data_IF_867288338891
#
_entry.id   IF_867288338891
#
_cell.length_a   1.000
_cell.length_b   1.000
_cell.length_c   1.000
_cell.angle_alpha   90.00
_cell.angle_beta   90.00
_cell.angle_gamma   90.00
#
_symmetry.space_group_name_H-M   'P 1'
#
loop_
_entity.id
_entity.type
_entity.pdbx_description
1 polymer ?
#
# COMPACT_ATOMS: atom_id res chain seq x y z
N UNK A 1 9.59 -24.50 23.77
CA UNK A 1 10.59 -23.59 23.05
C UNK A 1 9.94 -22.31 23.29
N UNK A 2 10.35 -21.28 23.79
CA UNK A 2 9.80 -19.95 24.25
C UNK A 2 9.74 -18.96 23.38
N UNK A 3 8.64 -18.89 22.41
CA UNK A 3 8.29 -18.36 20.98
C UNK A 3 8.73 -16.89 21.25
N UNK A 4 8.34 -16.25 22.03
CA UNK A 4 9.34 -14.84 22.57
C UNK A 4 10.50 -14.46 22.90
N UNK A 5 11.55 -15.93 23.11
CA UNK A 5 12.88 -15.53 23.23
C UNK A 5 13.32 -15.75 21.73
N UNK A 6 13.02 -16.73 20.89
CA UNK A 6 13.32 -16.67 19.46
C UNK A 6 13.13 -15.23 18.64
N UNK A 7 11.98 -14.67 18.76
CA UNK A 7 11.71 -13.48 18.27
C UNK A 7 12.61 -12.47 18.68
N UNK A 8 13.05 -12.57 20.36
CA UNK A 8 13.75 -11.31 20.76
C UNK A 8 15.93 -11.59 20.06
N UNK A 9 15.67 -13.18 20.17
CA UNK A 9 17.69 -13.78 19.42
C UNK A 9 17.17 -12.80 18.20
N UNK A 10 16.24 -13.04 17.16
CA UNK A 10 16.21 -12.82 16.10
C UNK A 10 16.25 -11.12 15.91
N UNK A 11 15.35 -10.82 16.48
CA UNK A 11 15.30 -9.15 16.76
C UNK A 11 16.50 -8.20 17.17
N UNK A 12 17.24 -8.79 17.81
CA UNK A 12 18.59 -8.54 18.69
C UNK A 12 19.59 -8.58 17.58
N UNK A 13 19.79 -9.64 16.75
CA UNK A 13 20.21 -9.59 15.49
C UNK A 13 20.42 -8.94 14.19
N UNK A 14 19.41 -9.11 13.94
CA UNK A 14 18.31 -8.06 13.10
C UNK A 14 19.39 -6.42 13.41
N UNK A 15 18.60 -5.78 14.21
CA UNK A 15 19.25 -4.25 14.93
C UNK A 15 20.59 -4.03 14.94
N UNK A 16 21.61 -5.57 14.97
CA UNK A 16 22.93 -4.92 14.74
C UNK A 16 23.65 -4.84 13.58
N UNK A 17 22.96 -5.00 12.58
CA UNK A 17 23.00 -4.80 10.87
C UNK A 17 22.73 -3.01 10.68
N UNK A 18 24.02 -2.65 10.41
CA UNK A 18 23.87 -1.33 10.20
C UNK A 18 22.87 -1.37 8.56
N UNK A 19 22.73 -2.10 7.56
CA UNK A 19 22.21 -2.37 6.49
C UNK A 19 20.79 -2.06 6.73
N UNK A 20 20.20 -3.12 7.44
CA UNK A 20 19.08 -3.05 8.12
C UNK A 20 18.73 -1.86 8.91
N UNK A 21 19.31 -1.01 9.49
CA UNK A 21 19.10 0.02 10.25
C UNK A 21 18.88 1.56 8.94
N UNK A 22 20.01 1.32 8.09
CA UNK A 22 19.49 2.35 6.72
C UNK A 22 18.09 1.77 6.08
N UNK A 23 18.05 0.86 5.93
CA UNK A 23 16.28 0.54 5.39
C UNK A 23 15.59 0.25 5.85
N UNK A 24 15.70 0.87 7.58
CA UNK A 24 14.36 1.23 8.19
C UNK A 24 14.57 3.14 8.41
N UNK A 25 15.76 3.73 7.82
CA UNK A 25 15.58 4.79 7.80
C UNK A 25 14.90 5.59 6.51
N UNK A 26 15.21 4.66 5.44
CA UNK A 26 14.88 4.81 4.39
C UNK A 26 13.57 4.79 4.38
N UNK A 27 12.42 3.86 4.67
CA UNK A 27 11.34 3.53 4.93
C UNK A 27 10.49 4.48 5.56
N UNK A 28 11.04 5.03 6.21
CA UNK A 28 10.60 5.88 7.66
C UNK A 28 10.49 7.48 6.25
N UNK A 29 11.70 7.65 5.74
CA UNK A 29 11.95 8.64 4.70
C UNK A 29 10.86 8.72 3.46
N UNK A 30 10.69 7.53 3.01
CA UNK A 30 9.71 7.13 1.90
C UNK A 30 8.35 7.07 2.31
N UNK A 31 7.94 6.43 3.03
CA UNK A 31 6.42 6.50 4.09
C UNK A 31 5.95 8.09 4.27
N UNK A 32 6.87 8.92 5.21
CA UNK A 32 6.58 10.17 5.07
C UNK A 32 6.54 10.63 3.97
N UNK A 33 7.11 10.26 2.47
CA UNK A 33 7.40 11.38 1.40
C UNK A 33 6.35 10.83 0.65
N UNK A 34 5.44 9.98 0.92
CA UNK A 34 3.78 9.41 0.40
C UNK A 34 2.82 10.04 1.11
N UNK A 35 3.04 10.22 2.46
CA UNK A 35 1.61 10.94 3.08
C UNK A 35 1.94 12.12 3.15
N UNK A 36 2.86 12.92 3.10
CA UNK A 36 2.94 14.54 2.98
C UNK A 36 2.05 15.63 2.31
N UNK A 37 2.82 14.96 0.69
CA UNK A 37 1.86 15.35 -0.49
C UNK A 37 0.74 15.33 -0.18
N UNK A 38 0.20 13.88 0.12
CA UNK A 38 -1.16 13.49 -0.04
C UNK A 38 -2.09 13.96 1.13
N UNK A 39 -1.82 13.86 2.34
CA UNK A 39 -2.06 14.62 3.65
C UNK A 39 -2.39 16.55 3.29
N UNK A 40 -1.87 17.06 2.79
CA UNK A 40 -1.47 17.83 2.53
C UNK A 40 -2.59 18.90 1.76
N UNK A 41 -3.11 17.98 0.17
CA UNK A 41 -3.90 18.22 -0.20
C UNK A 41 -4.80 18.12 0.27
N UNK A 42 -5.36 17.25 0.86
CA UNK A 42 -6.49 17.14 1.65
C UNK A 42 -6.85 18.15 2.64
N UNK A 43 -6.01 18.59 3.22
CA UNK A 43 -6.02 19.62 4.44
C UNK A 43 -6.09 21.01 3.64
N UNK A 44 -5.75 21.18 2.23
CA UNK A 44 -6.15 22.60 1.54
C UNK A 44 -6.81 22.30 0.94
N UNK A 45 -8.41 21.64 1.32
CA UNK A 45 -9.35 21.23 0.60
C UNK A 45 -9.34 21.13 -0.69
N UNK A 46 -8.38 20.28 -1.21
CA UNK A 46 -7.91 20.66 -3.02
C UNK A 46 -8.47 18.69 -3.24
N UNK A 47 -9.20 18.73 -4.32
CA UNK A 47 -9.13 17.48 -4.81
C UNK A 47 -8.22 16.59 -5.11
N UNK A 48 -7.88 15.41 -4.40
CA UNK A 48 -6.63 15.16 -4.54
C UNK A 48 -5.82 14.51 -5.76
N UNK A 49 -6.68 14.22 -6.89
CA UNK A 49 -6.28 13.83 -7.97
C UNK A 49 -7.18 14.59 -9.40
N UNK A 50 -6.81 14.42 -10.36
CA UNK A 50 -7.92 14.79 -11.51
C UNK A 50 -8.49 14.01 -12.64
N UNK A 51 -9.07 13.00 -11.47
CA UNK A 51 -9.65 11.73 -11.92
C UNK A 51 -11.01 11.99 -12.72
N UNK A 52 -11.53 11.83 -13.23
CA UNK A 52 -12.58 11.67 -13.75
C UNK A 52 -13.79 11.33 -12.98
N UNK A 53 -14.68 12.03 -12.19
CA UNK A 53 -15.61 11.50 -11.87
C UNK A 53 -16.38 10.54 -12.03
N UNK A 54 -16.52 10.27 -13.22
CA UNK A 54 -16.90 8.69 -14.24
C UNK A 54 -16.33 7.74 -13.17
N UNK A 55 -15.01 7.47 -13.75
CA UNK A 55 -14.19 6.30 -12.51
C UNK A 55 -14.22 6.16 -11.33
N UNK A 56 -14.81 4.80 -11.04
CA UNK A 56 -14.57 4.47 -9.57
C UNK A 56 -14.36 5.21 -8.70
N UNK A 57 -12.43 4.47 -8.54
CA UNK A 57 -11.94 5.90 -7.38
C UNK A 57 -12.06 7.72 -7.38
N UNK A 58 -12.52 7.99 -8.82
CA UNK A 58 -12.85 9.15 -8.88
C UNK A 58 -14.52 9.59 -7.93
N UNK A 59 -15.37 8.84 -8.58
CA UNK A 59 -17.04 8.60 -7.89
C UNK A 59 -16.75 8.71 -6.27
N UNK A 60 -15.77 7.30 -5.69
CA UNK A 60 -15.31 7.49 -4.50
C UNK A 60 -14.67 8.84 -3.48
N UNK A 61 -13.64 9.26 -4.67
CA UNK A 61 -12.71 10.46 -3.97
C UNK A 61 -13.34 11.67 -4.32
N UNK A 62 -14.21 11.51 -5.07
CA UNK A 62 -15.19 12.73 -5.49
C UNK A 62 -16.26 13.17 -3.73
N UNK A 63 -16.99 11.92 -3.76
CA UNK A 63 -17.88 11.55 -2.71
C UNK A 63 -16.92 12.14 -0.85
N UNK A 64 -15.83 11.17 -1.21
CA UNK A 64 -15.03 11.66 0.33
C UNK A 64 -14.97 12.79 0.03
N UNK A 65 -14.10 13.94 -0.95
CA UNK A 65 -13.75 15.32 -0.68
C UNK A 65 -15.38 16.34 -0.10
N UNK A 66 -16.58 15.85 -0.80
CA UNK A 66 -17.85 16.35 -0.35
C UNK A 66 -18.33 16.11 1.04
N UNK A 67 -17.57 15.33 1.92
CA UNK A 67 -17.79 14.98 3.76
C UNK A 67 -16.96 16.60 4.31
N UNK A 68 -16.41 17.23 3.52
CA UNK A 68 -16.16 18.62 3.98
C UNK A 68 -14.62 17.99 5.17
N UNK A 69 -15.06 18.23 6.79
CA UNK A 69 -14.15 18.13 7.31
C UNK A 69 -14.18 17.08 7.82
N UNK A 70 -13.91 15.86 7.43
CA UNK A 70 -13.78 14.53 7.82
C UNK A 70 -12.48 13.67 6.42
N UNK A 71 -12.58 14.66 5.48
CA UNK A 71 -11.60 14.98 4.32
C UNK A 71 -10.48 15.61 4.72
N UNK A 72 -10.60 16.61 5.91
CA UNK A 72 -9.39 17.15 6.39
C UNK A 72 -8.93 16.72 7.45
N UNK A 73 -9.55 15.70 7.82
CA UNK A 73 -9.27 15.43 9.29
C UNK A 73 -8.49 13.90 8.69
N UNK A 74 -9.31 13.57 7.60
CA UNK A 74 -8.20 12.04 6.98
C UNK A 74 -7.03 12.86 6.94
N UNK A 75 -6.56 13.90 5.72
CA UNK A 75 -5.65 14.46 5.79
C UNK A 75 -4.75 15.20 6.98
N UNK A 76 -5.01 15.26 8.03
CA UNK A 76 -3.80 15.78 9.66
C UNK A 76 -4.12 14.43 9.57
N UNK A 77 -4.56 13.24 10.26
CA UNK A 77 -3.95 12.25 10.27
C UNK A 77 -2.79 11.57 9.25
N UNK A 78 -2.76 11.61 8.11
CA UNK A 78 -2.54 11.05 7.12
C UNK A 78 -0.78 11.97 7.40
N UNK A 79 -0.85 13.71 7.37
CA UNK A 79 0.70 14.30 7.91
C UNK A 79 1.17 14.09 9.30
N UNK A 80 0.05 13.85 9.92
CA UNK A 80 0.25 13.42 11.78
C UNK A 80 1.23 11.96 11.86
N UNK A 81 0.61 11.14 11.21
CA UNK A 81 1.37 10.16 11.15
C UNK A 81 2.58 10.06 9.99
N UNK A 82 2.93 10.88 9.25
CA UNK A 82 4.00 10.99 8.48
C UNK A 82 5.32 11.62 9.08
N UNK A 83 4.76 12.94 9.62
CA UNK A 83 5.74 13.80 10.80
C UNK A 83 6.02 13.26 12.11
N UNK A 84 5.35 12.04 12.53
CA UNK A 84 6.11 11.13 13.99
C UNK A 84 6.94 10.46 13.34
N UNK A 85 6.79 9.73 12.16
CA UNK A 85 7.90 8.86 11.35
C UNK A 85 8.85 9.25 10.74
N UNK A 86 9.18 10.59 10.64
CA UNK A 86 9.85 11.78 10.90
C UNK A 86 11.22 11.63 11.99
N UNK A 87 10.44 11.97 13.20
CA UNK A 87 10.93 12.00 14.13
C UNK A 87 11.55 10.89 15.08
N UNK A 88 12.44 10.43 15.30
CA UNK A 88 13.54 9.03 15.55
C UNK A 88 12.63 8.75 16.74
N UNK A 89 12.26 9.51 18.11
CA UNK A 89 11.79 8.80 18.97
C UNK A 89 10.09 8.98 19.47
N UNK A 90 9.44 9.15 18.46
CA UNK A 90 8.39 9.10 17.54
C UNK A 90 7.25 8.10 16.78
N UNK A 91 8.68 7.36 16.08
CA UNK A 91 9.00 6.84 15.06
C UNK A 91 7.62 5.72 15.07
N UNK A 92 7.72 4.73 15.89
CA UNK A 92 6.64 3.92 16.56
C UNK A 92 5.07 4.20 16.15
N UNK A 93 5.00 5.10 17.10
CA UNK A 93 3.21 6.12 17.01
C UNK A 93 3.24 6.53 15.64
N UNK A 94 4.56 7.21 15.04
CA UNK A 94 4.19 6.89 13.43
C UNK A 94 3.75 5.77 12.57
N UNK A 95 4.50 4.94 12.89
CA UNK A 95 4.56 3.22 11.97
C UNK A 95 3.02 2.82 13.02
N UNK A 96 2.28 2.88 14.19
CA UNK A 96 1.17 2.15 14.13
C UNK A 96 0.22 3.04 13.51
N UNK A 97 -0.11 4.34 13.98
CA UNK A 97 -1.01 5.65 12.91
C UNK A 97 -0.73 4.71 11.52
N UNK A 98 0.17 5.06 10.99
CA UNK A 98 0.25 4.85 9.55
C UNK A 98 -0.17 3.72 8.90
N UNK A 99 -0.05 2.12 9.56
CA UNK A 99 -0.57 1.53 9.16
C UNK A 99 -2.10 1.09 8.90
N UNK A 100 -3.17 1.24 9.74
CA UNK A 100 -4.74 1.19 9.27
C UNK A 100 -4.93 2.33 8.37
N UNK A 101 -4.16 3.42 7.90
CA UNK A 101 -4.36 3.98 6.82
C UNK A 101 -4.17 4.12 5.66
N UNK A 102 -2.51 3.18 5.70
CA UNK A 102 -2.01 2.70 4.44
C UNK A 102 -2.97 1.15 3.68
N UNK A 103 -2.98 0.28 4.72
CA UNK A 103 -3.89 -0.69 4.44
C UNK A 103 -5.44 -0.66 3.97
N UNK A 104 -6.12 0.13 4.43
CA UNK A 104 -7.59 0.76 3.70
C UNK A 104 -7.34 1.39 2.22
N UNK A 105 -5.98 2.57 2.43
CA UNK A 105 -5.86 2.80 1.00
C UNK A 105 -5.59 1.88 0.06
N UNK A 106 -4.31 1.02 0.42
CA UNK A 106 -4.11 -0.11 -0.37
C UNK A 106 -5.40 -1.51 -0.81
N UNK A 107 -6.49 -2.02 0.32
CA UNK A 107 -7.46 -2.30 0.07
C UNK A 107 -8.24 -1.78 -1.02
N UNK A 108 -8.57 -0.50 -0.55
CA UNK A 108 -9.72 0.34 -1.54
C UNK A 108 -8.83 0.37 -3.13
N UNK A 109 -7.55 0.77 -3.04
CA UNK A 109 -7.30 0.94 -4.96
C UNK A 109 -6.91 -1.05 -5.42
N UNK A 110 -6.80 -1.82 -4.39
CA UNK A 110 -7.23 -2.87 -5.00
C UNK A 110 -8.64 -3.05 -5.80
N UNK A 111 -9.64 -3.12 -4.75
CA UNK A 111 -10.99 -3.32 -4.71
C UNK A 111 -11.36 -2.70 -6.26
N UNK A 112 -10.93 -1.26 -6.45
CA UNK A 112 -11.38 -0.31 -7.53
C UNK A 112 -10.31 -0.63 -8.45
N UNK A 113 -9.14 -1.21 -8.68
CA UNK A 113 -8.31 -1.80 -9.96
C UNK A 113 -7.59 -0.34 -10.07
N UNK A 114 -7.16 0.87 -9.22
CA UNK A 114 -7.09 2.34 -9.72
C UNK A 114 -5.40 1.75 -9.70
N UNK A 115 -5.27 1.81 -11.25
CA UNK A 115 -3.68 2.05 -11.35
C UNK A 115 -2.43 3.17 -10.35
N UNK A 116 -3.31 4.15 -10.09
CA UNK A 116 -2.12 5.70 -9.84
C UNK A 116 -1.72 5.09 -8.50
N UNK A 117 -2.58 3.82 -7.69
CA UNK A 117 -1.99 3.18 -6.22
C UNK A 117 -1.87 2.07 -6.39
N UNK A 118 -1.81 1.30 -7.29
CA UNK A 118 -2.09 -0.13 -7.39
C UNK A 118 -0.73 -0.89 -6.76
N UNK A 119 0.56 -0.16 -7.50
CA UNK A 119 1.80 -1.15 -7.39
C UNK A 119 2.16 -0.48 -6.02
N UNK A 120 2.34 1.41 -5.49
CA UNK A 120 2.78 2.26 -4.68
C UNK A 120 1.80 1.63 -3.06
N UNK A 121 0.54 1.28 -3.21
CA UNK A 121 -0.16 1.34 -1.85
C UNK A 121 0.65 -0.27 -1.41
N UNK A 122 0.59 -1.70 -1.61
CA UNK A 122 1.15 -2.44 -1.26
C UNK A 122 2.41 -2.64 -1.03
N UNK A 123 3.62 -1.78 -1.52
CA UNK A 123 4.74 -1.49 -0.82
C UNK A 123 4.59 -0.72 0.30
N UNK A 124 4.07 0.47 0.55
CA UNK A 124 3.66 1.38 1.44
C UNK A 124 3.40 0.10 2.80
N UNK A 125 2.50 -0.61 2.40
CA UNK A 125 2.03 -1.62 3.96
C UNK A 125 3.32 -2.45 3.90
N UNK A 126 4.28 -3.46 2.97
CA UNK A 126 5.06 -3.87 3.21
C UNK A 126 6.01 -3.15 4.28
N UNK A 127 6.59 -2.14 3.39
CA UNK A 127 7.68 -0.93 3.93
C UNK A 127 7.04 -0.76 5.42
N UNK A 128 5.91 -0.40 6.09
CA UNK A 128 5.37 -0.39 7.07
C UNK A 128 5.29 -1.39 7.70
N UNK A 129 4.70 -2.86 7.88
CA UNK A 129 4.80 -3.91 7.96
C UNK A 129 6.44 -4.08 8.69
N UNK A 130 7.64 -3.98 7.80
CA UNK A 130 8.69 -3.98 8.30
C UNK A 130 9.06 -2.98 9.28
N UNK A 131 8.81 -2.07 9.29
CA UNK A 131 9.09 -0.85 10.39
C UNK A 131 8.20 -1.18 11.84
N UNK A 132 7.19 -1.77 11.20
CA UNK A 132 6.13 -2.65 12.69
C UNK A 132 7.45 -3.61 13.36
N UNK A 133 7.60 -4.24 12.47
CA UNK A 133 8.76 -5.36 12.93
C UNK A 133 10.11 -4.95 13.77
N UNK A 134 10.62 -3.93 13.00
CA UNK A 134 11.60 -3.23 13.29
C UNK A 134 11.77 -2.62 14.59
N UNK A 135 10.03 -2.34 14.94
CA UNK A 135 10.17 -1.52 16.83
C UNK A 135 8.99 -2.54 17.16
N UNK A 136 9.36 -3.99 17.07
CA UNK A 136 9.02 -4.99 18.15
C UNK A 136 9.30 -4.92 19.35
N UNK A 137 10.68 -4.61 19.60
CA UNK A 137 11.32 -4.68 21.03
C UNK A 137 10.69 -3.15 21.89
N UNK A 138 9.99 -2.47 21.01
CA UNK A 138 8.70 -1.41 22.01
C UNK A 138 7.27 -1.77 21.80
N UNK A 139 6.72 -2.40 20.81
CA UNK A 139 5.44 -2.86 20.56
C UNK A 139 5.07 -4.15 21.38
N UNK A 140 6.25 -5.11 21.74
CA UNK A 140 6.01 -5.88 22.62
C UNK A 140 5.24 -5.76 23.81
N UNK A 141 5.42 -4.69 24.53
CA UNK A 141 4.84 -4.42 25.62
C UNK A 141 3.58 -3.74 25.50
N UNK A 142 3.07 -3.55 24.63
CA UNK A 142 1.58 -2.99 23.92
C UNK A 142 0.51 -4.27 24.30
N UNK A 143 1.30 -5.29 23.13
CA UNK A 143 0.48 -6.67 23.21
C UNK A 143 0.83 -7.76 24.45
N UNK A 144 -0.99 -7.99 24.14
CA UNK A 144 -1.49 -8.54 25.03
C UNK A 144 -0.82 -10.20 25.44
N UNK A 145 0.14 -10.28 24.70
CA UNK A 145 0.26 -12.02 24.83
C UNK A 145 2.28 -11.81 25.27
N UNK A 146 2.61 -11.23 25.67
CA UNK A 146 3.72 -10.74 25.88
C UNK A 146 3.82 -10.38 27.20
N UNK A 147 4.11 -11.05 28.76
CA UNK A 147 4.53 -10.57 29.99
C UNK A 147 6.13 -10.54 29.49
N UNK A 148 7.07 -9.89 29.93
CA UNK A 148 8.24 -9.57 29.62
C UNK A 148 9.30 -10.57 31.16
N UNK A 149 9.46 -11.51 30.75
CA UNK A 149 10.73 -12.20 31.39
C UNK A 149 11.01 -11.15 32.15
N UNK A 150 11.85 -10.76 33.93
CA UNK A 150 12.65 -9.63 34.12
C UNK A 150 13.75 -9.35 33.37
N UNK A 151 14.53 -8.27 33.03
CA UNK A 151 15.58 -7.71 31.79
C UNK A 151 16.77 -8.26 32.16
N UNK A 152 16.75 -9.33 31.33
CA UNK A 152 18.10 -9.55 31.12
C UNK A 152 19.00 -8.57 30.46
N UNK A 153 20.55 -8.28 31.53
CA UNK A 153 21.31 -7.17 31.35
C UNK A 153 21.27 -6.90 29.77
N UNK A 154 21.28 -6.02 30.20
CA UNK A 154 21.06 -5.00 28.36
C UNK A 154 22.25 -5.74 27.27
N UNK A 155 21.64 -6.13 26.49
CA UNK A 155 23.15 -6.93 25.88
C UNK A 155 24.11 -5.50 25.17
N UNK A 156 25.44 -5.91 25.99
CA UNK A 156 26.21 -5.38 25.63
C UNK A 156 26.54 -4.80 24.19
N UNK A 157 27.08 -3.67 24.02
CA UNK A 157 27.13 -3.00 22.72
C UNK A 157 28.18 -3.47 21.81
N UNK A 158 27.81 -4.27 21.40
CA UNK A 158 28.38 -5.20 20.10
C UNK A 158 28.57 -4.45 18.92
N UNK A 159 29.28 -3.98 18.23
CA UNK A 159 30.15 -3.39 17.08
C UNK A 159 28.99 -3.58 15.83
N UNK A 160 28.17 -2.80 15.42
CA UNK A 160 27.62 -3.03 14.11
C UNK A 160 28.36 -3.80 13.33
N UNK A 161 27.50 -4.69 12.70
CA UNK A 161 27.89 -5.83 11.97
C UNK A 161 27.83 -4.83 10.60
N UNK A 162 28.75 -4.97 9.54
CA UNK A 162 28.90 -4.37 8.14
C UNK A 162 28.45 -4.97 6.78
N UNK A 163 28.41 -6.23 7.24
CA UNK A 163 28.24 -7.37 6.14
C UNK A 163 26.94 -7.00 5.17
N UNK A 164 26.68 -6.90 4.41
CA UNK A 164 25.78 -6.96 3.86
C UNK A 164 25.17 -7.78 3.44
N UNK A 165 23.34 -8.15 3.71
CA UNK A 165 22.61 -8.89 4.27
C UNK A 165 21.82 -8.94 3.09
N UNK A 166 22.87 -10.15 2.11
CA UNK A 166 22.72 -10.61 0.33
C UNK A 166 20.98 -10.66 0.42
N UNK A 167 20.80 -12.04 1.07
CA UNK A 167 19.60 -12.59 1.36
C UNK A 167 18.28 -11.49 1.73
N UNK A 168 18.39 -10.76 2.57
CA UNK A 168 17.36 -10.03 2.91
C UNK A 168 17.19 -9.38 1.38
N UNK A 169 17.83 -8.50 0.90
CA UNK A 169 17.92 -7.55 0.05
C UNK A 169 17.54 -8.36 -1.66
N UNK A 170 17.92 -9.89 -1.41
CA UNK A 170 17.59 -10.48 -3.27
C UNK A 170 16.20 -10.93 -2.31
N UNK A 171 15.56 -11.38 -1.06
CA UNK A 171 14.43 -11.05 -0.89
C UNK A 171 13.10 -10.43 -0.84
N UNK A 172 13.31 -9.12 -0.97
CA UNK A 172 12.72 -7.41 -0.88
C UNK A 172 12.78 -7.38 -2.53
N UNK A 173 13.78 -7.48 -3.46
CA UNK A 173 13.86 -7.86 -4.73
C UNK A 173 12.83 -8.88 -5.57
N UNK A 174 12.81 -9.84 -4.67
CA UNK A 174 11.94 -10.43 -4.77
C UNK A 174 10.55 -10.56 -4.88
N UNK A 175 9.97 -10.04 -3.47
CA UNK A 175 8.84 -9.71 -3.19
C UNK A 175 8.09 -8.41 -4.00
N UNK A 176 8.96 -7.26 -4.23
CA UNK A 176 8.52 -6.51 -4.96
C UNK A 176 8.08 -6.92 -6.56
N UNK A 177 9.21 -8.18 -7.31
CA UNK A 177 9.00 -8.41 -8.61
C UNK A 177 7.64 -9.41 -8.52
N UNK A 178 7.16 -10.16 -7.31
CA UNK A 178 6.13 -10.49 -6.99
C UNK A 178 4.98 -10.52 -7.21
N UNK A 179 4.87 -8.98 -6.48
CA UNK A 179 3.91 -8.22 -6.50
C UNK A 179 3.57 -7.33 -7.70
N UNK A 180 4.59 -7.14 -8.54
CA UNK A 180 4.14 -6.45 -9.64
C UNK A 180 3.70 -7.50 -10.41
N UNK A 181 4.14 -8.63 -10.75
CA UNK A 181 3.33 -10.11 -11.39
C UNK A 181 2.49 -10.25 -10.92
N UNK A 182 2.05 -10.12 -9.71
CA UNK A 182 0.61 -10.65 -9.39
C UNK A 182 -0.38 -9.42 -9.78
N UNK A 183 -0.06 -8.42 -9.52
CA UNK A 183 -0.94 -6.80 -9.84
C UNK A 183 -1.41 -6.80 -11.17
N UNK A 184 0.48 -7.66 -12.37
CA UNK A 184 -0.01 -7.53 -13.44
C UNK A 184 -0.84 -8.62 -14.29
N UNK A 185 -1.54 -9.60 -13.06
CA UNK A 185 -1.89 -10.94 -14.02
C UNK A 185 -3.40 -11.26 -13.11
N UNK A 186 -3.56 -10.45 -12.04
CA UNK A 186 -4.91 -10.65 -10.96
C UNK A 186 -6.00 -10.06 -11.74
N UNK A 187 -5.72 -9.24 -12.57
CA UNK A 187 -7.12 -8.67 -13.85
C UNK A 187 -6.95 -8.69 -14.84
N UNK A 188 -7.85 -9.42 -15.22
CA UNK A 188 -8.38 -9.58 -16.96
C UNK A 188 -8.21 -8.08 -17.72
N UNK A 189 -9.37 -7.19 -16.80
CA UNK A 189 -9.34 -5.71 -17.30
C UNK A 189 -9.22 -5.28 -16.65
N UNK A 190 -8.45 -3.80 -16.70
CA UNK A 190 -8.80 -2.99 -15.88
C UNK A 190 -9.18 -1.41 -16.38
N UNK A 191 -9.80 -0.92 -15.13
CA UNK A 191 -9.95 0.73 -16.08
C UNK A 191 -9.39 1.69 -16.80
N UNK A 192 -8.08 1.66 -15.88
CA UNK A 192 -7.38 2.49 -16.06
C UNK A 192 -7.66 4.32 -15.89
N UNK A 193 -6.68 5.06 -16.05
CA UNK A 193 -6.96 6.43 -15.37
C UNK A 193 -7.59 7.03 -16.24
N UNK A 194 -7.26 6.90 -17.83
CA UNK A 194 -8.04 7.76 -18.87
C UNK A 194 -8.91 6.98 -20.00
N UNK A 195 -9.33 7.20 -20.72
CA UNK A 195 -10.22 6.27 -22.09
C UNK A 195 -9.32 5.90 -22.65
N UNK A 196 -8.21 6.33 -23.33
CA UNK A 196 -7.36 6.33 -24.09
C UNK A 196 -6.33 4.75 -23.54
N UNK A 197 -5.87 5.14 -22.17
CA UNK A 197 -5.35 4.24 -21.73
C UNK A 197 -6.05 2.76 -21.12
N UNK A 198 -7.22 2.84 -21.50
CA UNK A 198 -8.48 1.68 -21.39
C UNK A 198 -8.16 1.12 -22.46
N UNK A 199 -8.40 2.19 -23.58
CA UNK A 199 -8.57 1.05 -24.52
C UNK A 199 -6.99 0.82 -25.19
N UNK A 200 -5.82 1.02 -24.67
CA UNK A 200 -5.08 0.19 -25.48
C UNK A 200 -4.86 -0.96 -25.13
N UNK A 201 -5.61 -1.40 -23.64
CA UNK A 201 -5.74 -2.72 -23.55
C UNK A 201 -6.57 -3.79 -24.80
N UNK A 202 -7.43 -3.13 -25.56
CA UNK A 202 -7.98 -3.67 -26.03
C UNK A 202 -7.68 -4.69 -27.42
N UNK A 203 -6.22 -3.60 -27.63
CA UNK A 203 -5.65 -4.57 -29.09
C UNK A 203 -5.60 -5.60 -29.35
N UNK A 204 -5.30 -5.88 -27.42
CA UNK A 204 -5.02 -7.54 -27.70
C UNK A 204 -5.62 -8.52 -26.84
N UNK A 205 -6.83 -7.87 -26.39
CA UNK A 205 -7.99 -8.84 -25.66
C UNK A 205 -8.41 -9.71 -26.51
N UNK A 206 -9.25 -10.95 -26.22
CA UNK A 206 -9.92 -11.99 -26.98
C UNK A 206 -11.14 -11.38 -27.65
N UNK A 207 -12.00 -10.23 -26.91
CA UNK A 207 -13.15 -9.51 -27.40
C UNK A 207 -12.86 -8.17 -27.91
N UNK A 208 -12.16 -7.30 -28.28
CA UNK A 208 -11.89 -6.20 -28.87
C UNK A 208 -12.86 -5.04 -28.47
N UNK A 209 -14.03 -5.38 -28.82
CA UNK A 209 -15.45 -5.00 -28.87
C UNK A 209 -16.04 -5.04 -27.74
N UNK A 210 -15.87 -5.77 -26.94
CA UNK A 210 -16.45 -6.36 -25.38
C UNK A 210 -15.70 -5.02 -23.86
N UNK A 211 -13.92 -5.08 -24.68
CA UNK A 211 -13.24 -4.60 -24.12
C UNK A 211 -13.38 -2.76 -24.01
N UNK A 212 -13.69 -2.65 -25.40
CA UNK A 212 -14.19 -1.23 -25.81
C UNK A 212 -15.10 -0.72 -25.20
N UNK A 213 -16.26 -1.23 -24.68
CA UNK A 213 -17.60 -1.56 -24.24
C UNK A 213 -17.17 -0.97 -22.35
N UNK A 214 -16.77 -2.23 -22.25
CA UNK A 214 -15.72 -1.79 -20.68
C UNK A 214 -15.69 -0.68 -20.43
N UNK A 215 -14.36 0.26 -21.26
CA UNK A 215 -14.21 1.45 -21.27
C UNK A 215 -14.99 2.29 -21.42
N UNK A 216 -16.24 2.39 -22.25
CA UNK A 216 -17.13 3.46 -21.99
C UNK A 216 -17.88 3.24 -20.86
N UNK A 217 -18.50 2.37 -20.75
CA UNK A 217 -19.31 2.17 -19.81
C UNK A 217 -18.74 2.49 -18.32
N UNK A 218 -17.29 2.99 -17.99
CA UNK A 218 -16.70 3.46 -17.04
C UNK A 218 -16.62 5.07 -17.39
N UNK A 219 -15.70 5.09 -18.38
CA UNK A 219 -15.39 6.26 -18.80
C UNK A 219 -16.21 7.32 -19.01
N UNK A 220 -17.40 7.10 -20.04
CA UNK A 220 -18.45 7.91 -20.42
C UNK A 220 -19.58 7.72 -19.95
N UNK A 221 -20.26 6.74 -19.69
CA UNK A 221 -21.62 6.31 -18.87
C UNK A 221 -21.19 6.69 -17.35
N UNK A 222 -19.93 6.15 -16.49
CA UNK A 222 -19.84 6.19 -15.11
C UNK A 222 -20.74 5.12 -14.28
N UNK A 223 -21.56 4.17 -14.91
CA UNK A 223 -21.64 3.22 -14.60
C UNK A 223 -20.83 2.31 -13.30
N UNK A 224 -21.24 1.36 -12.18
CA UNK A 224 -20.68 0.75 -11.17
C UNK A 224 -19.48 -0.26 -11.60
N UNK A 225 -18.39 -0.20 -11.39
CA UNK A 225 -17.38 -1.30 -12.14
C UNK A 225 -17.73 -2.66 -12.09
N UNK A 226 -18.50 -3.29 -10.79
CA UNK A 226 -19.17 -4.64 -10.93
C UNK A 226 -20.04 -4.72 -12.38
N UNK A 227 -20.70 -3.60 -12.65
CA UNK A 227 -21.64 -4.08 -13.37
C UNK A 227 -21.61 -4.03 -14.94
N UNK A 228 -20.51 -3.09 -15.39
CA UNK A 228 -19.20 -3.06 -16.24
C UNK A 228 -18.59 -4.68 -16.39
N UNK A 229 -18.12 -4.97 -15.53
CA UNK A 229 -17.15 -6.30 -15.43
C UNK A 229 -17.91 -7.54 -15.77
N UNK A 230 -19.29 -7.43 -15.23
CA UNK A 230 -20.09 -8.48 -15.48
C UNK A 230 -20.86 -8.09 -17.01
N UNK A 231 -21.10 -7.00 -17.84
CA UNK A 231 -20.94 -7.07 -18.97
C UNK A 231 -19.60 -7.56 -19.74
N UNK A 232 -19.02 -7.05 -19.35
CA UNK A 232 -17.39 -7.70 -20.07
C UNK A 232 -17.40 -9.05 -20.23
N UNK A 233 -17.77 -9.80 -18.74
CA UNK A 233 -17.26 -11.46 -18.72
C UNK A 233 -18.61 -12.24 -19.37
N UNK A 234 -19.53 -11.58 -19.42
CA UNK A 234 -20.46 -12.18 -20.22
C UNK A 234 -20.49 -12.08 -21.84
N UNK A 235 -19.92 -10.77 -22.19
CA UNK A 235 -19.72 -11.12 -23.78
C UNK A 235 -18.30 -11.54 -23.98
N UNK A 236 -17.40 -11.70 -23.35
CA UNK A 236 -16.62 -12.95 -23.58
C UNK A 236 -16.71 -14.00 -23.89
N UNK A 237 -17.65 -14.65 -22.82
CA UNK A 237 -18.06 -16.00 -22.67
C UNK A 237 -18.69 -16.38 -23.87
N UNK A 238 -19.67 -15.46 -24.19
CA UNK A 238 -20.02 -15.68 -25.26
C UNK A 238 -19.43 -15.68 -26.73
N UNK A 239 -18.40 -14.98 -27.13
CA UNK A 239 -17.76 -15.10 -28.24
C UNK A 239 -16.61 -16.22 -28.09
N UNK A 240 -16.30 -17.04 -26.78
CA UNK A 240 -15.52 -18.59 -26.95
C UNK A 240 -16.58 -19.05 -27.05
N UNK A 241 -17.69 -18.89 -27.44
CA UNK A 241 -19.08 -20.27 -28.26
C UNK A 241 -19.47 -20.47 -29.26
N UNK A 242 -18.74 -19.74 -30.22
CA UNK A 242 -18.80 -19.93 -31.35
C UNK A 242 -18.52 -20.77 -32.26
N UNK A 243 -19.16 -21.91 -32.95
CA UNK A 243 -18.45 -22.73 -33.37
C UNK A 243 -16.82 -22.27 -34.14
#
# INVERSE_FOLDING_TARGET
>A
MDISLTLDRLHNKVKQNKWLRYFAVFNRIALAAGFLPSGFVKIMGERFTNLSNNHPMGHYLEALHHTGYYYTFIGILQMTAAVLLLIPRTAVLGAVLYFPIILNICILSLAVRFDGSLLSSPLMVLANLYLLCWYYDRLKFILPFNRPAVPASLPDQKALTTKFPTLFFAGVAATVFLVGLILTNVFTIRPRNTLSDCQSQCRNSENPQACREFCDCIHNQGQPLDDCLKAYNQATATAGRTP
#
